data_IF_937166067018
#
_entry.id   IF_937166067018
#
_cell.length_a   1.000
_cell.length_b   1.000
_cell.length_c   1.000
_cell.angle_alpha   90.00
_cell.angle_beta   90.00
_cell.angle_gamma   90.00
#
_symmetry.space_group_name_H-M   'P 1'
#
loop_
_entity.id
_entity.type
_entity.pdbx_description
1 polymer ?
#
# COMPACT_ATOMS: atom_id res chain seq x y z
N UNK A 1 48.42 9.19 -25.64
CA UNK A 1 47.36 8.66 -26.56
C UNK A 1 46.23 8.09 -26.07
N UNK A 2 45.08 9.46 -25.88
CA UNK A 2 43.97 8.81 -25.62
C UNK A 2 42.96 8.58 -26.37
N UNK A 3 42.45 7.11 -25.87
CA UNK A 3 41.16 7.31 -26.81
C UNK A 3 39.99 6.72 -25.67
N UNK A 4 39.12 7.81 -25.62
CA UNK A 4 38.04 7.60 -24.95
C UNK A 4 37.27 7.60 -25.62
N UNK A 5 36.54 5.87 -25.98
CA UNK A 5 35.33 5.76 -26.92
C UNK A 5 33.96 6.00 -26.08
N UNK A 6 33.87 7.18 -26.26
CA UNK A 6 32.15 7.88 -26.38
C UNK A 6 31.18 6.69 -26.84
N UNK A 7 30.63 6.13 -26.42
CA UNK A 7 29.39 5.43 -26.27
C UNK A 7 28.33 6.69 -26.03
N UNK A 8 27.84 6.59 -27.80
CA UNK A 8 26.59 7.68 -27.75
C UNK A 8 25.55 7.01 -27.77
N UNK A 9 24.88 7.89 -26.08
CA UNK A 9 23.50 7.79 -26.08
C UNK A 9 22.77 8.50 -26.47
N UNK A 10 21.45 8.02 -27.07
CA UNK A 10 21.26 8.82 -28.05
C UNK A 10 20.00 9.54 -27.30
N UNK A 11 20.17 11.44 -26.88
CA UNK A 11 19.56 12.19 -26.94
C UNK A 11 17.78 12.25 -26.94
N UNK A 12 17.36 11.72 -25.86
CA UNK A 12 15.81 11.53 -26.29
C UNK A 12 15.61 12.96 -25.38
N UNK A 13 16.01 14.00 -25.02
CA UNK A 13 15.95 14.92 -24.32
C UNK A 13 15.89 15.95 -25.15
N UNK A 14 14.38 16.15 -25.69
CA UNK A 14 13.44 17.37 -26.16
C UNK A 14 12.27 17.05 -26.50
N UNK A 15 11.26 15.76 -26.15
CA UNK A 15 9.82 16.09 -25.94
C UNK A 15 9.68 16.34 -24.75
N UNK A 16 8.99 17.80 -24.89
CA UNK A 16 7.50 18.22 -23.96
C UNK A 16 7.01 16.89 -24.05
N UNK A 17 6.26 16.14 -22.84
CA UNK A 17 5.17 14.71 -22.66
C UNK A 17 4.00 15.38 -23.31
N UNK A 18 3.90 15.25 -24.79
CA UNK A 18 3.17 15.28 -25.22
C UNK A 18 1.29 14.82 -24.69
N UNK A 19 0.34 15.76 -24.38
CA UNK A 19 -0.65 15.58 -24.00
C UNK A 19 -1.42 14.26 -24.04
N UNK A 20 -1.08 14.55 -25.52
CA UNK A 20 -1.64 12.51 -26.42
C UNK A 20 -1.33 11.51 -25.57
N UNK A 21 0.21 11.93 -25.44
CA UNK A 21 0.84 10.34 -24.58
C UNK A 21 0.02 10.34 -22.68
N UNK A 22 0.02 11.24 -22.59
CA UNK A 22 -0.41 11.04 -21.35
C UNK A 22 -1.57 10.61 -21.14
N UNK A 23 -2.81 11.28 -21.66
CA UNK A 23 -4.44 10.35 -22.01
C UNK A 23 -3.90 9.51 -22.35
N UNK A 24 -3.32 8.53 -23.42
CA UNK A 24 -2.90 7.27 -23.65
C UNK A 24 -2.26 6.15 -22.22
N UNK A 25 -1.16 6.90 -21.70
CA UNK A 25 -0.92 5.91 -20.46
C UNK A 25 -1.75 5.90 -19.30
N UNK A 26 -2.90 7.00 -19.00
CA UNK A 26 -3.95 7.03 -18.21
C UNK A 26 -4.74 5.87 -18.70
N UNK A 27 -5.43 5.65 -20.22
CA UNK A 27 -6.20 4.78 -20.54
C UNK A 27 -5.98 3.19 -20.32
N UNK A 28 -3.93 3.18 -20.74
CA UNK A 28 -4.11 1.80 -20.75
C UNK A 28 -3.94 1.19 -18.90
N UNK A 29 -3.39 2.56 -18.05
CA UNK A 29 -3.52 2.18 -16.77
C UNK A 29 -4.88 1.45 -16.31
N UNK A 30 -5.74 2.57 -16.52
CA UNK A 30 -7.49 2.11 -15.95
C UNK A 30 -7.68 0.84 -17.04
N UNK A 31 -7.52 0.70 -18.47
CA UNK A 31 -7.98 -0.64 -18.98
C UNK A 31 -7.47 -2.00 -18.03
N UNK A 32 -5.38 -1.90 -17.34
CA UNK A 32 -5.39 -2.39 -16.97
C UNK A 32 -5.62 -2.83 -15.59
N UNK A 33 -6.02 -1.84 -14.78
CA UNK A 33 -6.65 -2.10 -13.33
C UNK A 33 -7.84 -2.58 -13.96
N UNK A 34 -8.64 -1.94 -14.82
CA UNK A 34 -10.14 -2.61 -14.99
C UNK A 34 -10.25 -4.31 -15.39
N UNK A 35 -8.99 -4.50 -16.33
CA UNK A 35 -9.01 -5.95 -16.71
C UNK A 35 -8.50 -6.77 -16.06
N UNK A 36 -7.77 -6.48 -14.83
CA UNK A 36 -6.89 -7.34 -13.80
C UNK A 36 -8.02 -7.37 -13.19
N UNK A 37 -9.40 -6.77 -12.59
CA UNK A 37 -10.22 -6.60 -11.48
C UNK A 37 -11.64 -7.11 -12.25
N UNK A 38 -11.91 -7.05 -13.38
CA UNK A 38 -13.21 -6.97 -14.60
C UNK A 38 -13.12 -9.01 -15.05
N UNK A 39 -11.93 -9.03 -15.39
CA UNK A 39 -11.56 -10.33 -15.81
C UNK A 39 -11.75 -11.76 -14.28
N UNK A 40 -11.51 -10.99 -13.54
CA UNK A 40 -11.62 -11.35 -12.86
C UNK A 40 -12.73 -11.98 -11.69
N UNK A 41 -14.02 -10.60 -11.99
CA UNK A 41 -14.95 -10.64 -11.52
C UNK A 41 -16.16 -11.74 -13.00
N UNK A 42 -15.61 -12.07 -14.03
CA UNK A 42 -15.92 -12.68 -15.08
C UNK A 42 -15.42 -14.29 -15.08
N UNK A 43 -14.50 -14.78 -14.17
CA UNK A 43 -13.86 -16.10 -14.08
C UNK A 43 -12.60 -15.85 -14.93
N UNK A 44 -12.48 -14.89 -15.88
CA UNK A 44 -11.67 -15.11 -16.90
C UNK A 44 -10.01 -14.83 -16.70
N UNK A 45 -9.30 -15.43 -15.84
CA UNK A 45 -8.23 -14.77 -15.42
C UNK A 45 -8.56 -14.59 -14.19
N UNK A 46 -7.91 -14.90 -12.77
CA UNK A 46 -8.50 -14.77 -11.61
C UNK A 46 -7.06 -13.68 -10.76
N UNK A 47 -7.44 -12.98 -10.44
CA UNK A 47 -6.34 -11.82 -9.56
C UNK A 47 -5.39 -12.52 -8.82
N UNK A 48 -6.07 -13.69 -8.56
CA UNK A 48 -5.16 -14.71 -7.14
C UNK A 48 -4.62 -15.43 -7.76
N UNK A 49 -4.83 -15.86 -9.14
CA UNK A 49 -3.95 -17.15 -9.57
C UNK A 49 -3.16 -16.81 -10.35
N UNK A 50 -1.93 -18.26 -10.23
CA UNK A 50 -0.86 -18.30 -10.60
C UNK A 50 -0.79 -19.48 -11.59
N UNK A 51 -1.30 -20.27 -11.90
CA UNK A 51 -1.89 -21.10 -12.60
C UNK A 51 -1.82 -20.66 -14.25
N UNK A 52 -2.11 -19.18 -14.75
CA UNK A 52 -1.95 -18.90 -16.12
C UNK A 52 -0.56 -18.08 -16.11
N UNK A 53 0.30 -18.18 -16.30
CA UNK A 53 0.93 -16.77 -16.85
C UNK A 53 0.70 -16.22 -17.56
N UNK A 54 0.98 -14.66 -17.39
CA UNK A 54 0.09 -13.68 -18.05
C UNK A 54 0.35 -14.28 -19.90
N UNK A 55 -0.41 -14.29 -20.54
CA UNK A 55 -0.73 -14.79 -21.82
C UNK A 55 0.27 -14.34 -22.56
N UNK A 56 0.83 -14.80 -23.45
CA UNK A 56 1.49 -13.61 -24.30
C UNK A 56 1.00 -12.56 -25.13
N UNK A 57 -0.27 -12.91 -25.36
CA UNK A 57 -1.31 -11.96 -26.29
C UNK A 57 -1.87 -11.17 -25.17
N UNK A 58 -1.61 -11.48 -23.59
CA UNK A 58 -2.57 -10.06 -23.36
C UNK A 58 -2.07 -8.79 -22.70
N UNK A 59 -0.24 -8.71 -22.96
CA UNK A 59 0.55 -7.28 -23.08
C UNK A 59 -0.49 -6.89 -24.58
N UNK A 60 -0.58 -7.42 -25.57
CA UNK A 60 -0.84 -6.81 -26.97
C UNK A 60 -1.99 -6.05 -27.37
N UNK A 61 -2.90 -6.41 -25.75
CA UNK A 61 -4.39 -6.19 -25.68
C UNK A 61 -4.39 -4.93 -25.45
N UNK A 62 -3.45 -4.16 -24.89
CA UNK A 62 -3.67 -2.72 -24.24
C UNK A 62 -2.69 -2.06 -24.95
N UNK A 63 -1.33 -2.51 -25.77
CA UNK A 63 -0.62 -1.71 -26.25
C UNK A 63 -0.93 -2.08 -28.16
N UNK A 64 -1.55 -0.70 -28.81
CA UNK A 64 -0.98 -1.11 -30.56
C UNK A 64 -0.02 -0.80 -30.53
N UNK A 65 0.33 -2.22 -31.73
CA UNK A 65 1.91 -2.56 -32.24
C UNK A 65 2.73 -0.99 -32.65
N UNK A 66 2.48 0.39 -32.69
CA UNK A 66 2.92 1.56 -33.21
C UNK A 66 3.28 2.34 -32.24
N UNK A 67 3.27 2.02 -30.95
CA UNK A 67 3.91 2.20 -29.58
C UNK A 67 5.46 2.73 -29.83
N UNK A 68 6.06 3.65 -29.20
CA UNK A 68 7.78 3.79 -28.83
C UNK A 68 7.42 3.16 -27.40
N UNK A 69 6.98 3.40 -26.49
CA UNK A 69 6.50 2.55 -25.52
C UNK A 69 5.89 1.30 -24.98
N UNK A 70 5.75 0.66 -26.35
CA UNK A 70 5.29 -1.13 -26.39
C UNK A 70 6.93 -1.54 -26.66
N UNK A 71 7.29 -0.77 -27.69
CA UNK A 71 8.55 -1.11 -27.57
C UNK A 71 9.70 -1.33 -26.90
N UNK A 72 9.76 -0.29 -25.80
CA UNK A 72 10.62 -0.27 -25.06
C UNK A 72 10.51 -1.10 -23.63
N UNK A 73 9.04 -1.29 -23.66
CA UNK A 73 8.78 -2.03 -22.70
C UNK A 73 8.68 -3.77 -22.96
N UNK A 74 8.67 -4.09 -24.35
CA UNK A 74 8.96 -5.42 -24.63
C UNK A 74 10.41 -5.53 -24.94
N UNK A 75 11.51 -4.83 -25.68
CA UNK A 75 12.57 -5.05 -25.48
C UNK A 75 13.15 -4.93 -24.49
N UNK A 76 12.98 -4.46 -23.35
CA UNK A 76 13.28 -4.33 -22.21
C UNK A 76 12.94 -5.62 -21.20
N UNK A 77 12.40 -6.86 -21.86
CA UNK A 77 11.69 -7.92 -21.26
C UNK A 77 12.90 -8.72 -21.77
N UNK A 78 13.59 -9.26 -20.86
CA UNK A 78 14.71 -10.57 -20.32
C UNK A 78 13.30 -10.85 -19.22
N UNK A 79 13.13 -12.04 -18.22
CA UNK A 79 12.77 -12.67 -17.58
C UNK A 79 13.43 -12.97 -16.68
N UNK A 80 14.88 -12.99 -16.25
CA UNK A 80 15.65 -13.62 -14.80
C UNK A 80 15.98 -12.33 -14.41
N UNK A 81 16.45 -11.25 -14.49
CA UNK A 81 17.07 -10.11 -13.27
C UNK A 81 15.93 -9.47 -12.98
N UNK A 82 15.29 -8.49 -13.98
CA UNK A 82 14.27 -8.06 -13.35
C UNK A 82 13.03 -8.34 -12.25
N UNK A 83 12.31 -9.36 -12.22
CA UNK A 83 11.56 -10.14 -11.81
C UNK A 83 12.07 -10.33 -10.12
N UNK A 84 13.21 -10.43 -9.92
CA UNK A 84 13.94 -9.80 -8.55
C UNK A 84 13.88 -8.32 -7.94
N UNK A 85 13.94 -7.30 -9.35
CA UNK A 85 14.09 -5.99 -8.92
C UNK A 85 12.80 -6.13 -8.36
N UNK A 86 11.79 -6.11 -8.11
CA UNK A 86 10.17 -6.18 -7.95
C UNK A 86 9.89 -6.88 -6.71
N UNK A 87 10.41 -7.93 -6.46
CA UNK A 87 10.22 -8.93 -5.29
C UNK A 87 10.95 -8.36 -3.61
N UNK A 88 10.11 -8.28 -3.16
CA UNK A 88 10.17 -7.89 -1.49
C UNK A 88 10.84 -8.62 -0.96
N UNK A 89 12.33 -8.45 -0.12
CA UNK A 89 13.21 -9.57 1.07
C UNK A 89 12.49 -9.34 2.12
N UNK A 90 11.54 -9.70 2.54
CA UNK A 90 11.34 -9.27 4.15
C UNK A 90 12.11 -10.29 5.00
N UNK A 91 12.45 -10.19 6.30
CA UNK A 91 12.89 -10.76 7.27
C UNK A 91 11.79 -11.52 8.34
N UNK A 92 11.85 -13.09 8.14
CA UNK A 92 10.51 -13.89 9.25
C UNK A 92 11.78 -13.69 10.12
N UNK A 93 11.38 -12.95 11.81
CA UNK A 93 11.82 -13.10 12.73
C UNK A 93 12.08 -14.38 13.55
N UNK A 94 10.98 -15.28 13.37
CA UNK A 94 10.89 -16.19 14.11
C UNK A 94 12.08 -17.22 13.80
N UNK A 95 12.28 -17.15 12.07
CA UNK A 95 13.18 -18.08 11.55
C UNK A 95 14.59 -18.13 11.23
N UNK A 96 14.49 -16.26 11.42
CA UNK A 96 15.91 -15.25 10.83
C UNK A 96 16.05 -15.47 9.52
N UNK A 97 14.87 -15.63 8.10
CA UNK A 97 14.88 -15.77 7.27
C UNK A 97 14.61 -14.83 6.42
N UNK A 98 15.26 -14.50 5.13
CA UNK A 98 14.97 -13.79 4.51
C UNK A 98 13.94 -14.82 3.20
N UNK A 99 12.54 -14.15 3.12
CA UNK A 99 11.68 -14.92 2.30
C UNK A 99 11.37 -13.56 1.60
N UNK A 100 10.90 -13.91 0.72
CA UNK A 100 10.35 -13.10 -0.75
C UNK A 100 9.15 -13.20 -0.80
N UNK A 101 8.23 -11.83 -0.67
CA UNK A 101 6.46 -11.20 -0.42
C UNK A 101 5.67 -11.57 -1.97
N UNK A 102 5.15 -12.49 -1.85
CA UNK A 102 4.47 -12.90 -2.90
C UNK A 102 3.53 -11.59 -3.38
N UNK A 103 3.50 -11.15 -4.34
CA UNK A 103 3.08 -10.55 -5.58
C UNK A 103 2.26 -11.34 -6.62
N UNK A 104 1.22 -10.42 -6.86
CA UNK A 104 0.63 -11.01 -8.33
C UNK A 104 1.31 -10.75 -9.27
N UNK A 105 1.41 -11.19 -10.54
CA UNK A 105 2.44 -10.45 -11.44
C UNK A 105 2.30 -9.38 -12.52
N UNK A 106 0.60 -9.34 -12.53
CA UNK A 106 -0.26 -8.76 -12.78
C UNK A 106 0.45 -6.94 -12.23
N UNK A 107 0.32 -7.32 -10.82
CA UNK A 107 1.12 -5.68 -10.00
C UNK A 107 2.36 -5.57 -10.27
N UNK A 108 2.87 -6.68 -10.33
CA UNK A 108 4.49 -6.00 -11.00
C UNK A 108 4.72 -5.81 -12.12
N UNK A 109 3.87 -5.90 -12.83
CA UNK A 109 4.05 -5.64 -14.33
C UNK A 109 3.32 -3.70 -14.07
N UNK A 110 1.80 -3.69 -13.76
CA UNK A 110 1.60 -2.66 -13.65
C UNK A 110 2.63 -1.23 -12.33
N UNK A 111 3.45 -1.78 -11.69
CA UNK A 111 4.39 -1.26 -10.86
C UNK A 111 5.48 -0.30 -11.71
N UNK A 112 5.66 -1.65 -12.79
CA UNK A 112 6.87 -1.29 -13.48
C UNK A 112 6.23 -0.05 -14.52
N UNK A 113 4.98 -0.36 -14.75
CA UNK A 113 4.45 0.49 -16.54
C UNK A 113 4.40 2.03 -15.42
N UNK A 114 3.99 2.00 -14.36
CA UNK A 114 4.53 3.31 -13.46
C UNK A 114 5.31 3.79 -13.08
N UNK A 115 6.41 2.90 -12.63
CA UNK A 115 7.46 3.64 -11.40
C UNK A 115 8.59 3.20 -12.21
N UNK A 116 8.75 2.81 -13.17
CA UNK A 116 10.16 2.13 -14.31
C UNK A 116 9.93 3.24 -15.34
N UNK A 117 10.82 4.09 -14.69
CA UNK A 117 11.60 5.27 -15.80
C UNK A 117 11.22 6.83 -15.56
N UNK A 118 11.90 7.60 -16.24
CA UNK A 118 12.16 9.13 -15.71
C UNK A 118 10.57 9.58 -15.82
N UNK A 119 10.14 9.83 -17.26
CA UNK A 119 9.04 10.38 -17.99
C UNK A 119 7.79 9.66 -17.37
N UNK A 120 7.76 8.23 -16.98
CA UNK A 120 6.48 7.91 -16.00
C UNK A 120 6.40 8.95 -14.19
N UNK A 121 7.66 8.73 -13.99
CA UNK A 121 8.10 9.62 -12.48
C UNK A 121 7.81 10.92 -12.09
N UNK A 122 8.18 12.04 -13.35
CA UNK A 122 7.06 13.51 -13.55
C UNK A 122 5.66 13.20 -13.64
N UNK A 123 5.59 12.14 -14.51
CA UNK A 123 3.85 11.85 -14.84
C UNK A 123 2.82 11.53 -13.15
N UNK A 124 3.88 10.97 -12.60
CA UNK A 124 3.06 10.56 -11.27
C UNK A 124 2.92 11.98 -10.46
N UNK A 125 3.79 12.99 -10.48
CA UNK A 125 3.21 14.18 -9.91
C UNK A 125 1.72 15.23 -10.19
N UNK A 126 1.37 14.59 -11.74
CA UNK A 126 0.70 15.67 -12.35
C UNK A 126 -0.63 15.07 -11.59
N UNK A 127 -1.58 16.04 -11.49
CA UNK A 127 -3.23 15.92 -11.01
C UNK A 127 -3.91 14.84 -11.82
N UNK A 128 -3.79 14.69 -13.00
CA UNK A 128 -4.24 13.88 -13.96
C UNK A 128 -4.11 12.76 -13.82
N UNK A 129 -3.00 12.29 -12.99
CA UNK A 129 -2.71 10.80 -12.47
C UNK A 129 -3.07 10.86 -10.67
N UNK A 130 -2.70 11.25 -10.26
CA UNK A 130 -3.67 11.73 -8.99
C UNK A 130 -5.27 11.59 -8.85
N UNK A 131 -5.69 12.16 -9.65
CA UNK A 131 -7.24 12.07 -10.31
C UNK A 131 -7.68 10.38 -10.72
N UNK A 132 -6.78 9.84 -11.40
CA UNK A 132 -7.21 8.24 -11.95
C UNK A 132 -6.76 7.61 -10.83
N UNK A 133 -6.10 7.73 -10.02
CA UNK A 133 -5.71 7.20 -8.69
C UNK A 133 -6.75 6.96 -7.98
N UNK A 134 -7.23 8.00 -7.73
CA UNK A 134 -8.44 8.41 -7.01
C UNK A 134 -9.60 7.61 -7.21
N UNK A 135 -9.87 7.76 -8.84
CA UNK A 135 -11.13 7.44 -9.65
C UNK A 135 -10.88 5.86 -9.52
N UNK A 136 -9.99 5.17 -9.65
CA UNK A 136 -9.55 3.92 -9.83
C UNK A 136 -9.55 3.05 -8.35
N UNK A 137 -9.19 3.77 -7.36
CA UNK A 137 -9.31 3.15 -6.07
C UNK A 137 -10.94 3.39 -5.63
N UNK A 138 -11.62 4.33 -6.05
CA UNK A 138 -13.12 4.46 -5.69
C UNK A 138 -13.68 3.20 -6.13
N UNK A 139 -13.39 3.02 -8.00
CA UNK A 139 -14.36 2.07 -8.85
C UNK A 139 -14.08 0.85 -8.22
N UNK A 140 -12.92 0.23 -7.91
CA UNK A 140 -12.71 -0.70 -7.37
C UNK A 140 -12.74 -1.32 -6.24
N UNK A 141 -12.69 0.06 -5.06
CA UNK A 141 -13.34 -0.30 -4.02
C UNK A 141 -14.97 -0.56 -3.66
N UNK A 142 -15.92 -0.09 -4.58
CA UNK A 142 -17.02 -0.39 -5.01
C UNK A 142 -17.47 -2.04 -5.02
N UNK A 143 -16.98 -2.01 -6.36
CA UNK A 143 -16.90 -3.41 -7.16
C UNK A 143 -16.83 -4.55 -5.72
N UNK A 144 -15.67 -4.34 -5.24
CA UNK A 144 -15.08 -5.52 -3.89
C UNK A 144 -16.44 -5.47 -3.02
N UNK A 145 -17.32 -4.09 -2.94
CA UNK A 145 -18.79 -4.09 -1.83
C UNK A 145 -20.06 -5.13 -2.61
N UNK A 146 -19.59 -5.23 -3.69
CA UNK A 146 -20.75 -6.06 -4.64
C UNK A 146 -20.90 -7.78 -4.07
N UNK A 147 -21.99 -8.02 -3.87
CA UNK A 147 -22.13 -9.01 -3.49
C UNK A 147 -21.50 -10.35 -4.30
N UNK A 148 -21.67 -10.40 -5.26
CA UNK A 148 -20.57 -11.13 -6.64
C UNK A 148 -18.92 -11.30 -6.34
N UNK A 149 -18.38 -10.57 -5.75
CA UNK A 149 -17.03 -10.19 -5.37
C UNK A 149 -16.64 -11.48 -4.49
N UNK A 150 -18.05 -12.02 -3.55
CA UNK A 150 -17.17 -12.91 -2.94
C UNK A 150 -16.88 -14.13 -3.28
N UNK A 151 -16.85 -14.36 -5.09
CA UNK A 151 -16.17 -15.71 -5.47
C UNK A 151 -15.18 -15.47 -5.46
N UNK A 152 -14.36 -14.14 -5.00
CA UNK A 152 -12.89 -14.22 -4.93
C UNK A 152 -11.88 -14.55 -3.73
N UNK A 153 -12.74 -14.94 -2.85
CA UNK A 153 -12.45 -14.84 -1.52
C UNK A 153 -11.46 -16.16 -1.66
N UNK A 154 -12.13 -17.32 -2.13
CA UNK A 154 -11.18 -18.68 -2.29
C UNK A 154 -10.00 -18.52 -2.74
N UNK A 155 -9.74 -17.87 -4.48
CA UNK A 155 -8.97 -17.64 -4.79
C UNK A 155 -7.79 -17.00 -3.96
N UNK A 156 -8.25 -15.60 -3.48
CA UNK A 156 -7.42 -14.72 -2.39
C UNK A 156 -6.62 -15.75 -1.43
N UNK A 157 -7.32 -16.53 -0.79
CA UNK A 157 -6.71 -17.73 0.27
C UNK A 157 -5.87 -18.67 -0.38
N UNK A 158 -6.44 -19.10 -1.37
CA UNK A 158 -5.34 -20.03 -1.94
C UNK A 158 -4.08 -19.25 -2.26
N UNK A 159 -3.96 -18.40 -2.84
CA UNK A 159 -2.58 -17.29 -3.35
C UNK A 159 -2.18 -16.95 -2.19
N UNK A 160 -2.39 -16.40 -1.25
CA UNK A 160 -1.94 -16.11 -0.26
C UNK A 160 -1.82 -17.11 1.12
N UNK A 161 -2.11 -18.46 0.89
CA UNK A 161 -1.66 -19.61 1.88
C UNK A 161 -2.82 -19.48 2.88
N UNK A 162 -4.18 -18.35 3.00
CA UNK A 162 -4.42 -18.59 4.36
C UNK A 162 -4.98 -19.21 5.09
N UNK A 163 -5.19 -19.33 6.22
CA UNK A 163 -5.96 -20.38 7.23
C UNK A 163 -7.03 -19.93 7.48
N UNK A 164 -8.43 -20.75 7.75
CA UNK A 164 -9.89 -20.71 7.79
C UNK A 164 -9.83 -20.92 9.41
N UNK A 165 -8.46 -21.67 10.24
CA UNK A 165 -8.80 -21.62 11.46
C UNK A 165 -8.66 -20.16 12.45
N UNK A 166 -7.93 -19.28 11.80
CA UNK A 166 -8.02 -18.30 13.05
C UNK A 166 -8.83 -17.12 12.73
N UNK A 167 -9.92 -17.59 11.75
CA UNK A 167 -10.78 -16.38 11.66
C UNK A 167 -12.29 -16.40 12.37
N UNK A 168 -12.63 -15.70 12.64
CA UNK A 168 -13.58 -15.46 13.51
C UNK A 168 -15.14 -15.62 13.04
N UNK A 169 -15.20 -16.11 11.82
CA UNK A 169 -15.97 -16.64 10.56
C UNK A 169 -15.51 -17.57 9.48
N UNK A 170 -15.44 -18.81 10.67
CA UNK A 170 -14.44 -20.00 9.60
C UNK A 170 -15.86 -19.90 7.88
N UNK A 171 -16.56 -20.24 8.33
CA UNK A 171 -17.75 -20.06 6.56
C UNK A 171 -17.55 -18.83 5.80
N UNK A 172 -16.61 -19.41 5.26
CA UNK A 172 -16.38 -17.78 3.67
C UNK A 172 -18.01 -17.67 3.01
N UNK A 173 -19.06 -18.20 2.98
CA UNK A 173 -20.77 -17.93 2.78
C UNK A 173 -21.20 -16.87 3.24
N UNK A 174 -20.71 -16.62 4.41
CA UNK A 174 -21.28 -15.79 5.31
C UNK A 174 -20.53 -14.43 5.00
N UNK A 175 -20.16 -14.41 4.55
CA UNK A 175 -19.35 -13.08 4.22
C UNK A 175 -20.25 -12.14 3.29
N UNK A 176 -20.73 -11.18 3.00
CA UNK A 176 -21.56 -10.32 1.95
C UNK A 176 -20.87 -10.44 0.73
N UNK A 177 -19.80 -10.08 1.08
CA UNK A 177 -18.43 -9.35 -0.14
C UNK A 177 -17.28 -9.39 -0.27
N UNK A 178 -16.27 -9.32 -1.19
CA UNK A 178 -15.26 -9.59 -0.68
C UNK A 178 -14.20 -8.76 0.64
N UNK A 179 -14.61 -7.03 0.15
CA UNK A 179 -14.84 -6.17 1.27
C UNK A 179 -14.81 -6.60 2.91
N UNK A 180 -15.63 -7.07 3.22
CA UNK A 180 -15.85 -7.93 4.08
C UNK A 180 -14.68 -8.89 4.96
N UNK A 181 -14.96 -9.58 3.93
CA UNK A 181 -13.75 -10.76 4.10
C UNK A 181 -12.39 -9.79 4.10
N UNK A 182 -12.06 -8.70 3.48
CA UNK A 182 -10.55 -8.11 3.37
C UNK A 182 -10.40 -7.63 5.10
N UNK A 183 -11.54 -6.94 5.32
CA UNK A 183 -11.20 -6.56 6.90
C UNK A 183 -12.03 -7.64 8.12
N UNK A 184 -12.19 -9.11 7.59
CA UNK A 184 -12.44 -9.96 8.91
C UNK A 184 -12.05 -10.23 9.94
N UNK A 185 -12.18 -10.57 11.08
CA UNK A 185 -12.33 -10.98 12.03
C UNK A 185 -11.55 -11.93 12.54
N UNK A 186 -10.34 -11.50 13.13
CA UNK A 186 -10.04 -13.24 13.75
C UNK A 186 -10.16 -13.54 15.06
N UNK A 187 -9.99 -14.71 15.51
CA UNK A 187 -10.35 -15.33 17.23
C UNK A 187 -9.60 -14.55 17.87
N UNK A 188 -10.26 -14.46 19.08
CA UNK A 188 -9.61 -13.46 20.08
C UNK A 188 -8.25 -13.64 20.82
N UNK A 189 -7.67 -15.28 20.41
CA UNK A 189 -6.92 -16.05 20.83
C UNK A 189 -5.96 -16.11 19.31
N UNK A 190 -6.25 -15.83 18.34
CA UNK A 190 -5.14 -15.68 17.31
C UNK A 190 -4.10 -15.02 17.73
N UNK A 191 -4.34 -13.77 18.28
CA UNK A 191 -2.97 -12.69 18.63
C UNK A 191 -2.95 -12.57 20.10
N UNK A 192 -2.64 -13.36 20.79
CA UNK A 192 -1.75 -12.85 22.11
C UNK A 192 -1.28 -11.77 22.06
N UNK A 193 -1.58 -11.17 22.91
CA UNK A 193 -0.36 -9.48 23.27
C UNK A 193 0.54 -10.28 24.32
N UNK A 194 1.71 -9.76 24.06
CA UNK A 194 2.77 -10.06 25.12
C UNK A 194 2.56 -9.37 25.87
N UNK A 195 3.47 -9.94 27.35
CA UNK A 195 2.93 -8.91 28.58
C UNK A 195 2.13 -8.08 29.17
N UNK A 196 0.98 -8.64 28.53
CA UNK A 196 -0.35 -7.71 28.64
C UNK A 196 -0.44 -6.65 30.10
N UNK A 197 -0.12 -6.95 30.88
CA UNK A 197 -0.09 -6.46 32.27
C UNK A 197 1.07 -5.23 32.87
N UNK A 198 2.26 -5.61 31.33
CA UNK A 198 3.40 -4.27 32.03
C UNK A 198 2.92 -3.15 30.48
N UNK A 199 2.95 -2.42 31.59
CA UNK A 199 2.50 -1.21 30.34
C UNK A 199 3.53 0.11 30.44
N UNK A 200 5.09 -0.28 30.28
CA UNK A 200 6.34 -0.37 29.59
C UNK A 200 7.00 -1.12 28.33
N UNK A 201 5.69 -2.04 28.04
CA UNK A 201 6.16 -2.20 26.63
C UNK A 201 5.24 -2.32 25.57
N UNK A 202 5.42 -1.53 24.42
CA UNK A 202 4.89 -1.37 23.50
C UNK A 202 4.43 -2.69 22.65
N UNK A 203 3.34 -3.03 22.06
CA UNK A 203 2.54 -3.52 21.14
C UNK A 203 2.85 -3.43 19.57
N UNK A 204 2.24 -4.61 18.92
CA UNK A 204 2.20 -4.31 17.26
C UNK A 204 1.08 -3.90 17.31
N UNK A 205 1.12 -2.95 16.27
CA UNK A 205 -0.16 -2.29 16.13
C UNK A 205 -0.87 -3.63 15.11
N UNK A 206 -0.48 -4.20 14.27
CA UNK A 206 -1.28 -4.85 13.08
C UNK A 206 -0.01 -5.96 12.64
N UNK A 207 -0.68 -7.10 11.87
CA UNK A 207 -0.05 -8.17 11.20
C UNK A 207 0.72 -7.47 10.16
N UNK A 208 1.68 -7.12 10.31
CA UNK A 208 2.97 -6.24 9.11
C UNK A 208 3.89 -6.67 8.84
N UNK A 209 4.64 -5.98 7.81
CA UNK A 209 6.50 -5.89 7.71
C UNK A 209 6.40 -4.41 8.24
N UNK A 210 6.99 -4.42 9.36
CA UNK A 210 7.63 -3.50 10.32
C UNK A 210 8.78 -3.19 10.22
N UNK A 211 9.11 -1.44 10.11
CA UNK A 211 10.36 -0.98 10.39
C UNK A 211 10.31 0.07 11.44
N UNK A 212 11.54 0.04 11.97
CA UNK A 212 11.88 0.93 13.28
C UNK A 212 12.79 1.65 13.70
N UNK A 213 12.63 3.11 14.04
CA UNK A 213 14.06 3.83 14.33
C UNK A 213 13.74 4.42 15.55
N UNK A 214 15.00 4.62 15.76
CA UNK A 214 14.70 5.42 17.23
C UNK A 214 14.59 7.36 17.24
N UNK A 215 14.86 7.62 16.11
CA UNK A 215 14.11 8.96 15.77
C UNK A 215 14.12 9.19 14.52
N UNK A 216 12.94 9.99 13.86
CA UNK A 216 12.53 10.56 12.89
C UNK A 216 13.54 10.92 11.87
N UNK A 217 14.53 11.80 12.81
CA UNK A 217 15.57 12.44 11.31
C UNK A 217 16.05 10.94 10.95
N UNK A 218 16.59 9.81 11.42
CA UNK A 218 17.23 8.89 10.79
C UNK A 218 15.99 8.03 9.71
N UNK A 219 14.98 7.83 10.33
CA UNK A 219 13.79 7.79 9.38
C UNK A 219 13.66 8.08 8.27
N UNK A 220 13.72 9.73 8.12
CA UNK A 220 14.10 10.34 6.82
C UNK A 220 15.18 9.92 5.95
N UNK A 221 16.16 10.64 7.11
CA UNK A 221 17.12 10.47 5.92
C UNK A 221 17.72 8.52 5.14
N UNK A 222 17.03 7.65 5.75
CA UNK A 222 17.46 6.01 5.64
C UNK A 222 16.80 5.84 4.93
N UNK A 223 15.06 5.74 4.78
CA UNK A 223 13.96 5.18 4.47
C UNK A 223 13.21 6.18 3.55
N UNK A 224 12.83 6.68 4.27
CA UNK A 224 12.09 7.84 3.85
C UNK A 224 12.15 8.88 3.03
N UNK A 225 12.56 8.56 1.54
CA UNK A 225 13.22 9.03 0.32
C UNK A 225 12.17 10.30 -0.18
N UNK A 226 11.27 10.86 0.63
CA UNK A 226 10.65 11.47 -0.24
C UNK A 226 10.83 12.97 0.26
N UNK A 227 10.91 14.05 -0.83
CA UNK A 227 12.15 14.82 -0.81
C UNK A 227 11.50 16.20 0.49
N UNK A 228 9.93 15.62 0.65
CA UNK A 228 9.66 16.94 1.58
C UNK A 228 8.79 16.03 2.99
N UNK A 229 9.07 15.25 3.04
CA UNK A 229 8.99 14.63 4.30
C UNK A 229 8.57 15.35 5.79
N UNK A 230 7.96 16.10 6.66
CA UNK A 230 8.00 16.27 7.74
C UNK A 230 7.09 15.34 8.53
N UNK A 231 6.92 15.99 9.97
CA UNK A 231 5.62 15.55 11.35
C UNK A 231 5.04 16.49 10.90
N UNK A 232 5.05 17.66 10.71
CA UNK A 232 4.45 19.07 9.86
C UNK A 232 3.29 18.82 9.01
N UNK A 233 3.94 17.89 8.08
CA UNK A 233 3.31 17.40 6.88
C UNK A 233 2.32 16.18 7.33
N UNK A 234 3.08 15.45 8.14
CA UNK A 234 2.55 14.00 8.25
C UNK A 234 0.73 13.99 9.51
N UNK A 235 1.23 15.37 10.35
CA UNK A 235 0.27 15.51 11.08
C UNK A 235 -0.91 16.60 9.96
N UNK A 236 -0.44 17.56 9.39
CA UNK A 236 -1.41 18.74 9.00
C UNK A 236 -1.57 19.60 10.07
N UNK A 237 -0.41 19.68 11.03
CA UNK A 237 -0.59 20.15 12.48
C UNK A 237 0.82 20.70 13.15
N UNK A 238 1.10 21.96 12.82
CA UNK A 238 2.91 22.07 13.44
C UNK A 238 2.68 22.55 14.99
N UNK A 239 1.91 23.01 15.55
CA UNK A 239 2.06 22.90 17.08
C UNK A 239 1.92 21.11 17.79
N UNK A 240 0.98 20.38 17.14
CA UNK A 240 1.38 18.49 16.88
C UNK A 240 2.56 18.37 16.90
N UNK A 241 2.93 19.43 16.10
CA UNK A 241 4.00 18.19 15.26
C UNK A 241 5.47 18.25 16.24
N UNK A 242 5.09 19.43 16.86
CA UNK A 242 6.46 19.82 17.80
C UNK A 242 6.47 18.75 19.17
N UNK A 243 5.47 17.93 19.66
CA UNK A 243 5.61 17.76 21.02
C UNK A 243 6.29 16.57 20.54
N UNK A 244 6.32 15.73 19.41
CA UNK A 244 6.98 14.94 18.61
C UNK A 244 8.29 15.29 18.18
N UNK A 245 8.74 15.83 18.66
CA UNK A 245 10.32 16.53 17.94
C UNK A 245 11.45 15.64 18.68
N UNK A 246 12.14 14.92 17.83
CA UNK A 246 13.22 13.79 18.20
C UNK A 246 12.78 12.22 19.03
N UNK A 247 11.20 11.85 18.19
CA UNK A 247 10.58 10.80 18.87
C UNK A 247 10.67 9.66 18.02
N UNK A 248 10.65 8.34 18.43
CA UNK A 248 10.90 7.32 17.88
C UNK A 248 9.85 7.04 16.92
N UNK A 249 9.96 6.54 15.81
CA UNK A 249 9.06 6.09 14.48
C UNK A 249 9.30 4.40 14.12
N UNK A 250 7.68 3.98 14.59
CA UNK A 250 7.48 2.96 13.70
C UNK A 250 6.51 2.69 12.68
N UNK A 251 7.40 1.85 11.03
CA UNK A 251 6.59 2.11 10.33
C UNK A 251 5.44 0.10 9.99
N UNK A 252 4.33 0.12 10.13
CA UNK A 252 3.93 -0.97 9.83
C UNK A 252 3.27 -1.07 8.44
N UNK A 253 3.96 -1.76 7.52
CA UNK A 253 3.43 -2.00 6.56
C UNK A 253 2.56 -3.51 6.45
N UNK A 254 1.38 -2.79 6.00
CA UNK A 254 0.43 -4.47 5.67
C UNK A 254 0.19 -4.55 4.07
N UNK A 255 0.65 -6.10 3.93
CA UNK A 255 0.72 -6.70 2.97
C UNK A 255 -0.85 -6.83 2.28
N UNK A 256 -1.18 -7.32 1.27
CA UNK A 256 -2.71 -8.03 1.03
C UNK A 256 -3.19 -8.52 1.74
N UNK A 257 -2.39 -9.41 2.03
CA UNK A 257 -2.64 -10.88 2.83
C UNK A 257 -2.96 -10.50 4.42
N UNK A 258 -2.14 -9.74 5.40
CA UNK A 258 -2.50 -9.62 6.04
C UNK A 258 -3.70 -8.95 7.08
N UNK A 259 -3.98 -9.22 7.75
CA UNK A 259 -5.15 -9.20 8.60
C UNK A 259 -5.22 -7.23 8.89
N UNK A 260 -6.37 -7.01 7.82
CA UNK A 260 -6.32 -5.25 7.80
C UNK A 260 -7.43 -4.71 8.65
N UNK A 261 -6.97 -4.95 10.11
CA UNK A 261 -7.31 -4.32 11.28
C UNK A 261 -6.23 -3.94 11.97
N UNK A 262 -6.60 -2.28 12.70
CA UNK A 262 -5.23 -1.95 13.89
C UNK A 262 -5.40 -2.02 15.02
N UNK A 263 -4.85 -1.95 16.17
CA UNK A 263 -5.13 -2.46 17.14
C UNK A 263 -4.28 -1.25 18.06
N UNK A 264 -4.71 -0.63 19.25
CA UNK A 264 -3.91 -0.30 20.15
C UNK A 264 -2.43 -0.54 20.57
N UNK A 265 -0.99 0.02 20.25
CA UNK A 265 0.18 -0.27 20.87
C UNK A 265 0.32 -0.30 22.41
N UNK A 266 -0.23 0.68 22.78
CA UNK A 266 -0.25 1.10 24.16
C UNK A 266 -1.60 1.18 25.21
N UNK A 267 -1.53 1.68 26.16
CA UNK A 267 -2.98 1.89 27.22
C UNK A 267 -2.88 3.36 27.36
N UNK A 268 -4.14 3.96 27.16
CA UNK A 268 -4.01 5.23 27.37
C UNK A 268 -5.61 6.29 26.93
N UNK A 269 -5.67 7.50 27.23
CA UNK A 269 -6.61 7.97 27.29
C UNK A 269 -6.86 9.06 25.33
N UNK A 270 -7.41 8.46 24.32
CA UNK A 270 -7.63 9.42 23.60
C UNK A 270 -7.80 10.88 23.67
N UNK A 271 -6.82 11.92 23.39
CA UNK A 271 -6.58 13.09 23.48
C UNK A 271 -7.22 13.42 21.99
N UNK A 272 -6.55 13.36 20.62
CA UNK A 272 -7.25 13.97 19.42
C UNK A 272 -7.33 12.55 18.41
N UNK A 273 -8.79 12.74 17.61
CA UNK A 273 -8.31 12.59 16.67
C UNK A 273 -8.54 13.33 15.39
N UNK A 274 -7.73 13.33 13.94
CA UNK A 274 -7.82 13.89 13.44
C UNK A 274 -8.38 12.87 12.05
N UNK A 275 -9.85 12.55 11.43
CA UNK A 275 -10.63 11.55 11.21
C UNK A 275 -10.07 11.51 9.65
N UNK A 276 -9.49 12.53 9.18
CA UNK A 276 -9.50 12.63 7.76
C UNK A 276 -8.56 13.95 7.24
N UNK A 277 -7.24 13.50 6.44
CA UNK A 277 -6.63 14.45 6.07
C UNK A 277 -6.99 13.58 4.48
N UNK A 278 -6.65 15.06 3.80
CA UNK A 278 -7.20 15.07 2.48
C UNK A 278 -6.18 14.58 1.63
N UNK A 279 -6.22 14.43 0.43
CA UNK A 279 -4.53 13.60 -0.01
C UNK A 279 -4.62 13.11 -1.09
N UNK A 280 -4.04 11.78 -2.01
CA UNK A 280 -3.72 11.39 -2.92
C UNK A 280 -3.90 10.04 -2.93
N UNK A 281 -3.57 8.66 -3.35
CA UNK A 281 -2.98 7.31 -2.91
C UNK A 281 -2.25 6.60 -3.69
N UNK A 282 -1.26 7.24 -3.56
CA UNK A 282 0.12 6.63 -3.82
C UNK A 282 0.32 5.03 -3.11
N UNK A 283 0.96 4.14 -4.00
CA UNK A 283 1.21 3.03 -3.57
C UNK A 283 2.25 3.05 -2.59
N UNK A 284 1.95 2.41 -1.49
CA UNK A 284 2.84 2.12 0.01
C UNK A 284 3.86 1.28 -0.40
N UNK A 285 3.98 0.68 -1.61
CA UNK A 285 4.78 -0.49 -1.62
C UNK A 285 6.42 0.03 -2.14
N UNK A 286 7.39 -0.54 -1.15
CA UNK A 286 8.37 -0.21 -0.98
C UNK A 286 9.51 0.32 -2.12
N UNK A 287 9.07 0.12 -3.03
CA UNK A 287 10.01 0.37 -4.19
C UNK A 287 9.93 1.99 -4.16
N UNK A 288 8.37 2.26 -4.24
CA UNK A 288 7.90 3.58 -4.30
C UNK A 288 8.10 4.17 -3.72
N UNK A 289 8.05 3.48 -2.36
CA UNK A 289 8.73 4.87 -0.65
C UNK A 289 9.76 5.04 -0.85
N UNK A 290 11.09 4.73 -1.14
CA UNK A 290 12.37 4.98 -1.74
C UNK A 290 12.46 5.59 -2.63
N UNK A 291 11.55 5.79 -3.85
CA UNK A 291 11.41 6.96 -4.62
C UNK A 291 11.32 8.45 -4.23
N UNK A 292 11.76 9.56 -5.19
CA UNK A 292 11.60 10.98 -4.54
C UNK A 292 9.86 11.18 -4.50
N UNK A 293 9.45 10.32 -3.61
CA UNK A 293 7.44 10.47 -3.99
C UNK A 293 7.17 10.26 -2.59
N UNK A 294 6.24 11.63 -1.80
CA UNK A 294 6.31 11.62 -0.51
C UNK A 294 5.08 11.05 0.13
N UNK A 295 4.77 9.64 -0.17
CA UNK A 295 4.04 9.38 -0.03
C UNK A 295 3.26 9.04 1.57
N UNK A 296 3.82 8.98 2.25
CA UNK A 296 2.99 9.49 3.61
C UNK A 296 2.33 10.29 3.89
N UNK A 297 3.00 12.15 3.78
CA UNK A 297 2.53 12.94 3.35
C UNK A 297 1.82 13.66 2.57
N UNK A 298 1.33 12.84 1.12
CA UNK A 298 0.41 13.60 0.62
C UNK A 298 -0.81 12.41 0.29
N UNK A 299 -0.16 10.94 0.44
CA UNK A 299 -1.80 10.11 0.85
C UNK A 299 -2.84 10.69 2.30
N UNK A 300 -4.17 10.33 1.50
CA UNK A 300 -5.26 10.46 2.71
C UNK A 300 -4.60 9.26 3.87
N UNK A 301 -5.02 10.06 4.68
CA UNK A 301 -4.48 9.51 6.15
C UNK A 301 -5.69 10.39 7.07
N UNK A 302 -5.22 9.72 8.14
CA UNK A 302 -5.68 9.90 9.94
C UNK A 302 -5.02 9.91 10.78
N UNK A 303 -5.36 10.58 11.61
CA UNK A 303 -4.10 10.92 13.06
C UNK A 303 -4.97 10.76 14.11
N UNK A 304 -4.81 9.82 15.25
CA UNK A 304 -4.94 9.95 16.74
C UNK A 304 -3.87 9.86 17.60
N UNK A 305 -3.73 10.51 18.62
CA UNK A 305 -2.77 10.97 19.74
C UNK A 305 -3.78 10.19 21.20
N UNK A 306 -3.01 9.58 21.78
CA UNK A 306 -2.86 8.30 22.68
C UNK A 306 -2.04 9.18 24.12
N UNK A 307 -2.63 9.73 25.10
CA UNK A 307 -1.90 10.14 25.93
C UNK A 307 -1.66 8.74 26.99
N UNK A 308 -0.33 8.57 26.45
CA UNK A 308 -0.05 7.44 27.58
C UNK A 308 0.60 7.47 29.06
N UNK A 309 0.46 6.94 29.67
CA UNK A 309 1.28 7.03 31.57
C UNK A 309 2.42 6.95 31.72
N UNK A 310 3.06 5.75 30.40
CA UNK A 310 4.17 5.14 30.38
C UNK A 310 5.51 5.75 29.15
N UNK A 311 4.36 6.19 28.03
CA UNK A 311 5.10 6.06 26.74
C UNK A 311 4.92 7.92 26.75
N UNK A 312 4.11 8.80 27.11
CA UNK A 312 3.73 9.50 27.16
C UNK A 312 3.00 10.44 25.56
N UNK A 313 2.88 11.47 25.13
CA UNK A 313 1.70 11.70 23.47
C UNK A 313 2.03 10.40 22.81
N UNK A 314 1.30 9.18 22.35
CA UNK A 314 1.76 8.61 21.26
C UNK A 314 0.76 8.92 20.19
N UNK A 315 1.49 9.22 18.85
CA UNK A 315 0.92 9.70 17.23
C UNK A 315 0.68 7.93 16.75
N UNK A 316 -0.62 7.99 16.41
CA UNK A 316 -1.11 6.44 15.69
C UNK A 316 -1.58 7.48 14.11
N UNK A 317 -1.02 7.03 13.05
CA UNK A 317 -1.18 7.53 12.04
C UNK A 317 -1.50 6.42 10.54
N UNK A 318 -2.81 6.45 10.46
CA UNK A 318 -3.31 5.73 9.40
C UNK A 318 -3.15 6.15 7.88
N UNK A 319 -2.22 5.29 7.06
CA UNK A 319 -2.38 6.23 6.00
C UNK A 319 -2.73 5.45 4.77
N UNK A 320 -3.85 6.25 4.14
CA UNK A 320 -4.35 5.31 2.66
C UNK A 320 -3.78 5.24 1.77
N UNK A 321 -3.82 4.26 0.87
CA UNK A 321 -2.89 3.41 -0.45
C UNK A 321 -3.72 2.93 -1.20
N UNK A 322 -3.51 3.11 -2.44
CA UNK A 322 -3.49 2.87 -3.66
C UNK A 322 -4.59 1.45 -3.45
N UNK A 323 -5.95 1.63 -3.79
CA UNK A 323 -6.41 0.47 -3.43
C UNK A 323 -7.17 0.16 -2.11
N UNK A 324 -6.52 0.25 -1.29
CA UNK A 324 -6.85 0.16 0.08
C UNK A 324 -6.66 1.92 1.02
N UNK A 325 -7.71 2.93 0.57
CA UNK A 325 -7.43 4.18 0.99
C UNK A 325 -8.45 4.27 2.08
N UNK A 326 -9.63 3.35 2.50
CA UNK A 326 -10.52 4.41 3.10
C UNK A 326 -9.96 3.84 4.57
N UNK A 327 -9.80 4.44 5.68
CA UNK A 327 -9.54 4.33 7.27
C UNK A 327 -10.80 4.43 8.08
N UNK A 328 -11.30 3.65 8.76
CA UNK A 328 -12.23 3.78 9.87
C UNK A 328 -11.95 3.65 10.96
N UNK A 329 -11.70 4.63 12.16
CA UNK A 329 -11.57 5.00 13.09
C UNK A 329 -12.53 4.62 14.48
N UNK A 330 -13.05 3.01 14.59
CA UNK A 330 -13.90 2.77 15.56
C UNK A 330 -14.12 3.40 17.18
N UNK A 331 -13.11 4.02 17.30
CA UNK A 331 -13.00 4.61 18.79
C UNK A 331 -13.43 6.65 18.69
N UNK A 332 -13.73 7.03 19.92
CA UNK A 332 -13.79 8.25 19.76
C UNK A 332 -12.45 9.36 20.54
N UNK A 333 -12.46 10.47 20.47
CA UNK A 333 -11.75 11.69 21.61
C UNK A 333 -12.61 11.30 23.01
N UNK A 334 -11.40 11.05 23.93
CA UNK A 334 -11.76 10.98 25.37
C UNK A 334 -11.71 9.39 25.78
N UNK A 335 -11.79 8.46 24.86
CA UNK A 335 -12.09 7.18 25.23
C UNK A 335 -10.90 6.69 25.87
N UNK A 336 -10.83 5.92 26.82
CA UNK A 336 -9.79 5.54 27.01
C UNK A 336 -9.84 4.10 26.33
N UNK A 337 -8.57 3.55 25.93
CA UNK A 337 -8.43 2.59 25.40
C UNK A 337 -6.85 1.59 25.97
N UNK A 338 -7.18 0.19 25.98
CA UNK A 338 -6.09 -1.20 26.99
C UNK A 338 -5.07 -0.94 25.83
N UNK A 339 -3.93 -1.61 25.94
CA UNK A 339 -3.43 -2.08 24.69
C UNK A 339 -3.76 -3.11 24.15
N UNK A 340 -3.31 -3.33 22.65
CA UNK A 340 -4.18 -4.72 22.44
C UNK A 340 -5.79 -4.28 21.92
N UNK A 341 -6.48 -3.17 22.46
CA UNK A 341 -7.73 -2.87 21.91
C UNK A 341 -7.63 -2.28 20.53
N UNK A 342 -8.76 -3.22 19.35
CA UNK A 342 -8.97 -2.61 18.13
C UNK A 342 -9.29 -0.83 18.08
N UNK A 343 -8.89 -0.36 17.42
CA UNK A 343 -8.47 1.12 17.13
C UNK A 343 -9.24 1.67 15.45
N UNK A 344 -9.40 0.46 14.96
CA UNK A 344 -10.05 0.29 13.85
C UNK A 344 -9.76 -0.58 12.64
N UNK A 345 -10.05 -0.31 11.42
CA UNK A 345 -9.81 -1.23 9.77
C UNK A 345 -9.51 -0.38 8.88
N UNK A 346 -9.25 -1.07 8.17
CA UNK A 346 -8.49 -0.86 6.62
C UNK A 346 -9.62 -1.62 5.61
N UNK A 347 -10.37 -0.57 4.65
CA UNK A 347 -11.01 -1.09 3.28
C UNK A 347 -10.45 -0.62 2.45
N UNK A 348 -10.68 -1.31 1.37
CA UNK A 348 -10.63 -1.13 -0.54
C UNK A 348 -11.51 0.37 -0.66
N UNK A 349 -12.22 0.62 0.01
CA UNK A 349 -13.12 1.84 -0.50
C UNK A 349 -12.26 3.10 -0.05
N UNK A 350 -12.80 3.86 -0.58
CA UNK A 350 -12.78 5.24 -0.34
C UNK A 350 -14.27 5.78 0.23
N UNK A 351 -14.17 5.87 1.45
CA UNK A 351 -15.12 6.63 2.57
C UNK A 351 -14.79 8.12 2.39
N UNK A 352 -16.14 8.83 0.80
CA UNK A 352 -16.26 9.61 1.62
C UNK A 352 -17.05 10.42 2.52
N UNK A 353 -16.88 10.16 4.03
CA UNK A 353 -17.57 11.28 4.77
C UNK A 353 -17.27 12.51 4.54
#
# INVERSE_FOLDING_TARGET
MDSNTSLNQPDYLSHTTDHNEIQQIQHIFSNMITQTVENSLSGIGNIFDYSHGVPNDWLSSFFPQHLLLHQYLLENHKPDESIVRYAFKVMDRKTNTIILEKMPDYTKFGLRLMFDGRVQRELLHTEAIKHLFAKESLRLGQAFDEPQSRDHIESFMRMYQLSTDELFQPDLTKYGNFNEFFYRKLKPDARQIAYPDNSSIITSVADCRLILFDNVSDATRIWIKGQHFSLKRLFDDELMAKTFDYGSIAVFRLAPNDYHRFHSPVSGQISKIIRKISGTYYTVNPIVVRENLDVFTENHRAVMIIDSKDFGPVAFVAIGALLVGSINFTVDTEQYVNKGDELGKRMNQLQFC
#
